data_IF_012476007541
#
_entry.id   IF_012476007541
#
_cell.length_a   1.000
_cell.length_b   1.000
_cell.length_c   1.000
_cell.angle_alpha   90.00
_cell.angle_beta   90.00
_cell.angle_gamma   90.00
#
_symmetry.space_group_name_H-M   'P 1'
#
loop_
_entity.id
_entity.type
_entity.pdbx_description
1 polymer ?
#
# COMPACT_ATOMS: atom_id res chain seq x y z
N UNK A 1 8.87 0.01 -13.02
CA UNK A 1 7.51 -0.15 -14.14
C UNK A 1 6.39 1.37 -13.26
N UNK A 2 5.60 1.49 -14.22
CA UNK A 2 4.16 1.99 -14.11
C UNK A 2 2.96 1.12 -13.79
N UNK A 3 2.53 1.13 -12.90
CA UNK A 3 1.43 0.18 -12.99
C UNK A 3 0.38 0.51 -12.20
N UNK A 4 -0.78 0.25 -12.78
CA UNK A 4 -2.37 0.72 -12.34
C UNK A 4 -3.01 -0.19 -10.80
N UNK A 5 -2.85 0.96 -10.05
CA UNK A 5 -3.65 0.29 -8.69
C UNK A 5 -5.12 -0.39 -9.10
N UNK A 6 -5.05 -1.28 -8.76
CA UNK A 6 -6.93 -1.94 -8.96
C UNK A 6 -7.29 -1.71 -7.78
N UNK A 7 -6.73 -2.46 -6.61
CA UNK A 7 -7.15 -2.22 -5.26
C UNK A 7 -5.78 -2.34 -3.61
N UNK A 8 -5.85 -1.43 -3.22
CA UNK A 8 -5.38 -1.53 -2.05
C UNK A 8 -5.90 -1.40 -0.56
N UNK A 9 -5.58 -2.71 0.24
CA UNK A 9 -6.77 -2.65 1.04
C UNK A 9 -5.83 -3.40 2.76
N UNK A 10 -6.16 -3.08 3.98
CA UNK A 10 -5.61 -3.01 5.23
C UNK A 10 -5.76 -2.50 5.96
N UNK A 11 -5.22 -2.29 7.41
CA UNK A 11 -5.27 -1.55 8.20
C UNK A 11 -4.08 -0.59 8.93
N UNK A 12 -4.24 0.28 9.32
CA UNK A 12 -3.24 1.17 9.60
C UNK A 12 -3.35 1.68 11.14
N UNK A 13 -2.77 1.27 12.43
CA UNK A 13 -2.83 2.09 13.56
C UNK A 13 -1.51 2.60 13.85
N UNK A 14 -1.79 4.08 13.83
CA UNK A 14 -0.73 4.75 14.97
C UNK A 14 -1.31 4.55 16.27
N UNK A 15 -0.17 4.45 17.16
CA UNK A 15 -0.45 4.55 18.81
C UNK A 15 0.89 5.43 19.11
N UNK A 16 0.03 6.11 19.99
CA UNK A 16 1.30 6.97 20.75
C UNK A 16 1.41 6.76 22.50
N UNK A 17 1.77 6.19 22.99
CA UNK A 17 2.10 6.06 24.40
C UNK A 17 3.72 6.61 25.26
N UNK A 18 3.36 7.51 26.06
CA UNK A 18 4.88 7.61 26.36
C UNK A 18 5.71 8.74 26.04
N UNK A 19 5.01 9.15 24.60
CA UNK A 19 6.00 10.25 23.77
C UNK A 19 6.68 8.46 22.22
N UNK A 20 6.35 7.59 23.06
CA UNK A 20 6.75 6.67 21.64
C UNK A 20 5.85 6.32 20.61
N UNK A 21 5.53 6.72 19.42
CA UNK A 21 4.96 6.40 18.80
C UNK A 21 5.31 5.24 17.55
N UNK A 22 4.50 4.03 17.78
CA UNK A 22 3.90 2.79 17.11
C UNK A 22 2.89 2.43 16.01
N UNK A 23 3.59 1.86 15.11
CA UNK A 23 2.65 1.79 14.06
C UNK A 23 2.28 0.48 13.51
N UNK A 24 1.02 0.17 13.55
CA UNK A 24 1.09 -1.26 13.62
C UNK A 24 -0.10 -1.65 12.02
N UNK A 25 -0.53 -3.09 11.65
CA UNK A 25 -1.52 -3.18 10.55
C UNK A 25 -0.39 -3.64 9.55
N UNK A 26 -1.08 -3.43 8.53
CA UNK A 26 -0.74 -3.62 6.82
C UNK A 26 -1.27 -3.50 5.71
N UNK A 27 -0.67 -3.23 4.57
CA UNK A 27 -1.37 -2.96 3.50
C UNK A 27 -1.16 -3.93 2.75
N UNK A 28 -1.77 -4.53 1.96
CA UNK A 28 -1.72 -5.24 0.76
C UNK A 28 -2.38 -4.77 -0.54
N UNK A 29 -1.81 -4.76 -1.44
CA UNK A 29 -2.09 -4.23 -3.09
C UNK A 29 -2.39 -5.29 -4.28
N UNK A 30 -3.05 -5.17 -4.93
CA UNK A 30 -3.45 -5.21 -6.21
C UNK A 30 -2.90 -4.39 -7.79
N UNK A 31 -1.99 -4.95 -8.28
CA UNK A 31 -1.70 -3.65 -9.74
C UNK A 31 -1.71 -4.81 -10.77
N UNK A 32 -2.34 -3.68 -11.88
CA UNK A 32 -1.78 -4.55 -13.40
C UNK A 32 -1.03 -3.99 -13.79
N UNK A 33 -0.29 -4.72 -14.68
CA UNK A 33 0.57 -4.67 -15.31
C UNK A 33 0.07 -3.36 -17.15
N UNK A 34 0.96 -2.38 -17.72
CA UNK A 34 0.41 -2.47 -18.91
C UNK A 34 0.18 -3.17 -20.03
N UNK A 35 0.54 -4.58 -19.85
CA UNK A 35 0.36 -5.68 -20.71
C UNK A 35 -0.39 -6.44 -20.18
N UNK A 36 -1.24 -6.25 -18.98
CA UNK A 36 -2.55 -7.17 -18.62
C UNK A 36 -2.51 -7.25 -17.41
N UNK A 37 -1.14 -7.92 -17.07
CA UNK A 37 -0.60 -8.81 -15.54
C UNK A 37 -1.19 -8.70 -14.56
N UNK A 38 -1.64 -9.18 -13.67
CA UNK A 38 -1.90 -9.06 -12.42
C UNK A 38 -0.97 -9.38 -10.96
N UNK A 39 -0.56 -8.29 -10.93
CA UNK A 39 0.59 -8.76 -9.20
C UNK A 39 -0.03 -8.31 -8.01
N UNK A 40 0.15 -9.05 -7.10
CA UNK A 40 -0.54 -8.51 -5.73
C UNK A 40 0.14 -9.22 -4.53
N UNK A 41 0.18 -8.88 -3.35
CA UNK A 41 0.39 -9.28 -1.96
C UNK A 41 0.92 -8.09 -1.06
N UNK A 42 1.62 -8.24 -0.14
CA UNK A 42 1.76 -7.23 0.95
C UNK A 42 2.77 -6.04 0.81
N UNK A 43 2.30 -4.96 1.12
CA UNK A 43 3.38 -4.13 1.34
C UNK A 43 4.66 -3.80 2.17
N UNK A 44 5.58 -3.90 1.56
CA UNK A 44 7.11 -4.79 3.09
C UNK A 44 7.39 -3.04 3.00
N UNK A 45 7.25 -1.82 2.61
CA UNK A 45 7.77 -0.75 2.21
C UNK A 45 7.08 0.50 1.40
N UNK A 46 7.87 1.56 1.34
CA UNK A 46 6.49 2.42 0.69
C UNK A 46 5.80 2.00 -0.98
N UNK A 47 5.10 2.49 -1.20
CA UNK A 47 4.31 2.34 -2.27
C UNK A 47 3.94 3.73 -2.63
N UNK A 48 4.82 3.99 -3.46
CA UNK A 48 4.27 5.80 -4.57
C UNK A 48 3.49 5.49 -5.36
N UNK A 49 2.57 6.22 -5.52
CA UNK A 49 1.56 6.63 -6.89
C UNK A 49 2.12 7.26 -7.79
N UNK A 50 2.23 7.37 -8.97
CA UNK A 50 2.74 8.22 -10.23
C UNK A 50 1.68 9.13 -10.73
N UNK A 51 0.28 9.09 -9.54
CA UNK A 51 -0.88 9.95 -9.63
C UNK A 51 -1.38 10.22 -8.58
N UNK A 52 -2.29 11.02 -8.50
CA UNK A 52 -3.48 11.25 -7.34
C UNK A 52 -3.91 9.68 -7.39
N UNK A 53 -4.47 9.52 -6.37
CA UNK A 53 -5.37 8.17 -6.19
C UNK A 53 -6.79 8.89 -4.97
N UNK A 54 -7.84 8.03 -5.31
CA UNK A 54 -9.12 8.23 -4.40
C UNK A 54 -9.37 7.12 -4.18
#
# INVERSE_FOLDING_TARGET
GRFEILSLSGSFMLTETGGHRSRTGGLSVSLASPDGRVVGGGVAGLLMAASPVQ
#
